data_IF_145270518988
#
_entry.id   IF_145270518988
#
_cell.length_a   1.000
_cell.length_b   1.000
_cell.length_c   1.000
_cell.angle_alpha   90.00
_cell.angle_beta   90.00
_cell.angle_gamma   90.00
#
_symmetry.space_group_name_H-M   'P 1'
#
loop_
_entity.id
_entity.type
_entity.pdbx_description
1 polymer ?
#
# COMPACT_ATOMS: atom_id res chain seq x y z
N UNK A 1 90.64 -0.23 74.72
CA UNK A 1 90.69 1.25 73.69
C UNK A 1 89.62 1.90 74.25
N UNK A 2 89.78 3.06 75.29
CA UNK A 2 88.35 3.33 75.55
C UNK A 2 88.20 4.74 74.23
N UNK A 3 86.97 5.09 73.74
CA UNK A 3 86.50 6.16 72.90
C UNK A 3 86.42 7.29 73.47
N UNK A 4 87.33 8.29 73.26
CA UNK A 4 87.58 9.46 74.17
C UNK A 4 85.65 9.96 73.41
N UNK A 5 85.18 10.77 74.70
CA UNK A 5 83.89 11.31 74.52
C UNK A 5 83.22 12.39 72.90
N UNK A 6 84.39 13.06 72.77
CA UNK A 6 84.43 13.92 71.96
C UNK A 6 84.31 13.25 70.36
N UNK A 7 85.22 11.89 70.18
CA UNK A 7 84.90 11.29 68.94
C UNK A 7 83.82 10.51 68.91
N UNK A 8 83.03 10.20 70.06
CA UNK A 8 81.59 9.43 70.09
C UNK A 8 80.53 10.92 69.65
N UNK A 9 80.73 11.57 70.08
CA UNK A 9 80.15 13.37 68.94
C UNK A 9 80.01 13.30 67.44
N UNK A 10 81.49 13.14 67.29
CA UNK A 10 81.93 13.59 65.87
C UNK A 10 80.97 12.22 65.37
N UNK A 11 81.00 10.97 65.64
CA UNK A 11 80.34 9.79 65.02
C UNK A 11 78.66 9.93 64.91
N UNK A 12 78.05 10.39 66.21
CA UNK A 12 76.51 10.62 66.17
C UNK A 12 76.75 11.83 65.27
N UNK A 13 77.07 12.87 65.01
CA UNK A 13 76.99 13.87 64.26
C UNK A 13 76.88 13.65 62.90
N UNK A 14 77.79 12.86 62.45
CA UNK A 14 78.07 12.26 61.17
C UNK A 14 77.26 11.82 60.44
N UNK A 15 76.21 10.71 61.43
CA UNK A 15 75.43 9.25 61.41
C UNK A 15 74.12 10.77 60.49
N UNK A 16 74.04 11.41 61.81
CA UNK A 16 72.31 12.49 61.47
C UNK A 16 73.12 13.11 60.32
N UNK A 17 74.04 13.57 59.98
CA UNK A 17 74.20 14.11 58.26
C UNK A 17 73.69 13.56 57.23
N UNK A 18 74.10 12.49 57.49
CA UNK A 18 74.10 11.05 56.45
C UNK A 18 72.82 10.54 56.32
N UNK A 19 71.86 10.16 57.15
CA UNK A 19 70.65 10.24 57.31
C UNK A 19 69.65 11.25 56.84
N UNK A 20 70.42 12.47 57.27
CA UNK A 20 69.33 14.00 56.51
C UNK A 20 69.53 13.78 54.76
N UNK A 21 70.79 13.92 54.33
CA UNK A 21 70.86 13.35 52.83
C UNK A 21 70.46 12.49 52.70
N UNK A 22 70.69 11.79 52.89
CA UNK A 22 69.05 9.87 52.58
C UNK A 22 68.14 10.72 52.38
N UNK A 23 67.60 11.40 53.58
CA UNK A 23 66.07 11.66 53.19
C UNK A 23 65.70 13.14 52.18
N UNK A 24 67.02 13.66 51.97
CA UNK A 24 66.32 14.77 50.85
C UNK A 24 67.30 13.96 49.45
N UNK A 25 67.74 13.12 49.45
CA UNK A 25 67.80 12.27 48.38
C UNK A 25 67.12 11.98 47.55
N UNK A 26 66.18 10.92 48.84
CA UNK A 26 65.11 9.91 48.81
C UNK A 26 63.83 11.15 48.13
N UNK A 27 63.50 12.08 48.55
CA UNK A 27 62.37 12.97 48.49
C UNK A 27 62.59 13.72 46.95
N UNK A 28 63.90 14.33 46.19
CA UNK A 28 64.35 14.66 45.28
C UNK A 28 64.14 13.60 44.33
N UNK A 29 64.20 12.26 43.90
CA UNK A 29 63.60 11.06 43.35
C UNK A 29 62.41 11.11 43.48
N UNK A 30 61.47 11.11 44.42
CA UNK A 30 60.24 10.75 44.87
C UNK A 30 59.51 11.65 44.02
N UNK A 31 60.11 13.24 43.77
CA UNK A 31 59.25 14.61 43.38
C UNK A 31 59.31 14.05 41.74
N UNK A 32 60.87 13.78 41.44
CA UNK A 32 60.91 13.36 40.13
C UNK A 32 59.74 12.52 39.80
N UNK A 33 59.62 11.38 40.24
CA UNK A 33 58.82 10.66 39.91
C UNK A 33 57.08 11.20 40.00
N UNK A 34 57.02 11.37 40.60
CA UNK A 34 55.59 12.62 40.71
C UNK A 34 55.40 13.37 39.05
N UNK A 35 56.11 14.51 39.12
CA UNK A 35 56.23 15.16 37.97
C UNK A 35 56.64 14.54 36.99
N UNK A 36 56.94 13.40 36.98
CA UNK A 36 56.67 12.77 35.66
C UNK A 36 55.34 11.76 35.16
N UNK A 37 54.65 11.74 36.25
CA UNK A 37 53.15 10.61 36.28
C UNK A 37 52.41 11.78 36.10
N UNK A 38 52.41 13.46 36.62
CA UNK A 38 51.53 14.21 36.19
C UNK A 38 51.74 14.38 34.92
N UNK A 39 52.99 14.77 34.50
CA UNK A 39 53.21 15.19 32.71
C UNK A 39 52.49 13.77 32.29
N UNK A 40 52.30 12.94 32.37
CA UNK A 40 51.84 11.75 31.44
C UNK A 40 50.32 12.35 31.90
N UNK A 41 49.87 12.06 32.85
CA UNK A 41 48.38 12.76 33.15
C UNK A 41 48.10 14.17 32.28
N UNK A 42 48.92 14.93 32.50
CA UNK A 42 48.90 15.92 31.15
C UNK A 42 48.77 15.70 29.85
N UNK A 43 49.13 14.53 29.36
CA UNK A 43 49.58 14.39 27.82
C UNK A 43 48.07 13.47 27.34
N UNK A 44 47.28 12.77 28.66
CA UNK A 44 46.44 11.88 28.68
C UNK A 44 45.04 12.58 28.54
N UNK A 45 45.20 13.66 29.01
CA UNK A 45 44.33 14.87 29.34
C UNK A 45 44.12 15.67 28.29
N UNK A 46 45.11 15.97 27.32
CA UNK A 46 44.86 16.99 26.01
C UNK A 46 44.71 16.05 25.22
N UNK A 47 44.98 14.63 25.09
CA UNK A 47 44.84 14.23 23.82
C UNK A 47 43.05 13.49 24.28
N UNK A 48 42.51 13.46 25.57
CA UNK A 48 41.27 13.27 25.61
C UNK A 48 40.11 14.04 24.98
N UNK A 49 40.97 15.42 25.33
CA UNK A 49 40.24 16.71 25.48
C UNK A 49 39.88 17.24 24.00
N UNK A 50 41.13 17.04 22.55
CA UNK A 50 41.14 16.39 21.39
C UNK A 50 40.23 15.89 21.10
N UNK A 51 40.19 14.57 21.42
CA UNK A 51 39.11 13.66 20.98
C UNK A 51 37.93 13.92 21.20
N UNK A 52 37.74 14.54 22.52
CA UNK A 52 36.06 15.10 22.65
C UNK A 52 36.35 16.36 21.49
N UNK A 53 36.89 16.99 20.95
CA UNK A 53 36.86 18.14 20.65
C UNK A 53 36.37 17.59 18.85
N UNK A 54 37.05 16.57 18.70
CA UNK A 54 36.81 16.04 17.23
C UNK A 54 35.57 15.23 17.31
N UNK A 55 34.89 14.62 18.45
CA UNK A 55 33.78 14.00 18.21
C UNK A 55 32.66 15.17 18.43
N UNK A 56 32.71 15.99 19.04
CA UNK A 56 31.51 17.57 18.80
C UNK A 56 31.60 17.63 17.64
N UNK A 57 32.71 18.14 16.99
CA UNK A 57 32.57 18.73 15.29
C UNK A 57 31.80 17.76 14.79
N UNK A 58 32.20 16.33 14.62
CA UNK A 58 31.54 15.43 13.64
C UNK A 58 29.86 15.24 14.34
N UNK A 59 29.45 15.19 14.94
CA UNK A 59 28.35 15.77 15.44
C UNK A 59 27.81 16.62 14.79
N UNK A 60 28.46 18.02 15.31
CA UNK A 60 27.56 19.01 14.63
C UNK A 60 27.65 19.04 13.18
N UNK A 61 28.92 18.79 12.59
CA UNK A 61 28.89 18.73 11.19
C UNK A 61 27.32 17.60 10.51
N UNK A 62 27.58 16.58 11.12
CA UNK A 62 26.51 15.26 11.05
C UNK A 62 25.03 15.78 11.24
N UNK A 63 24.59 16.74 11.94
CA UNK A 63 23.50 17.44 12.65
C UNK A 63 23.50 17.98 11.46
N UNK A 64 24.07 19.11 11.09
CA UNK A 64 23.77 20.06 9.93
C UNK A 64 23.97 19.00 8.36
N UNK A 65 24.49 18.04 8.28
CA UNK A 65 24.50 17.69 6.96
C UNK A 65 22.68 16.67 7.22
N UNK A 66 22.30 16.13 8.47
CA UNK A 66 21.18 15.85 8.33
C UNK A 66 20.27 16.74 8.14
N UNK A 67 20.11 18.29 8.87
CA UNK A 67 19.09 18.78 8.28
C UNK A 67 19.38 18.91 7.04
N UNK A 68 19.76 19.33 6.21
CA UNK A 68 20.24 20.03 4.98
C UNK A 68 19.89 18.78 4.11
N UNK A 69 19.84 17.51 4.61
CA UNK A 69 19.34 16.55 3.86
C UNK A 69 18.05 16.01 3.84
N UNK A 70 17.36 16.39 5.13
CA UNK A 70 16.31 16.38 5.66
C UNK A 70 15.53 17.38 4.70
N UNK A 71 15.60 18.79 4.76
CA UNK A 71 15.57 19.95 3.65
C UNK A 71 15.22 19.37 2.54
N UNK A 72 16.27 19.12 2.02
CA UNK A 72 16.13 19.15 0.41
C UNK A 72 15.54 17.73 0.66
N UNK A 73 15.21 16.85 1.02
CA UNK A 73 14.50 15.43 0.89
C UNK A 73 12.99 16.13 0.81
N UNK A 74 12.69 16.45 1.75
CA UNK A 74 10.91 16.84 2.10
C UNK A 74 10.64 17.69 0.86
N UNK A 75 11.38 19.02 0.28
CA UNK A 75 11.15 19.39 -1.39
C UNK A 75 11.12 18.45 -2.43
N UNK A 76 12.12 17.61 -2.62
CA UNK A 76 12.16 16.61 -3.45
C UNK A 76 10.85 15.57 -3.38
N UNK A 77 10.44 15.05 -2.00
CA UNK A 77 9.38 14.14 -1.92
C UNK A 77 7.75 14.67 -2.05
N UNK A 78 7.36 16.40 -1.72
CA UNK A 78 6.86 17.06 -2.18
C UNK A 78 6.30 17.16 -3.53
N UNK A 79 7.72 17.81 -4.21
CA UNK A 79 7.63 17.92 -5.75
C UNK A 79 7.27 16.78 -6.43
N UNK A 80 7.60 15.29 -6.20
CA UNK A 80 7.57 14.00 -7.00
C UNK A 80 6.63 13.76 -6.41
N UNK A 81 5.64 13.74 -5.48
CA UNK A 81 4.22 13.62 -4.82
C UNK A 81 3.39 13.94 -5.41
N UNK A 82 3.48 15.50 -5.77
CA UNK A 82 3.11 16.60 -6.74
C UNK A 82 2.64 16.70 -8.10
N UNK A 83 3.66 16.28 -8.52
CA UNK A 83 3.69 15.45 -9.82
C UNK A 83 3.23 14.37 -10.48
N UNK A 84 3.29 13.25 -9.55
CA UNK A 84 2.55 12.18 -9.65
C UNK A 84 1.01 12.01 -9.65
N UNK A 85 0.78 13.55 -8.18
CA UNK A 85 -0.77 13.26 -8.28
C UNK A 85 -1.41 14.27 -9.39
N UNK A 86 -0.91 15.16 -10.10
CA UNK A 86 -0.78 15.81 -11.06
C UNK A 86 -1.09 14.88 -12.21
N UNK A 87 -0.21 13.44 -12.58
CA UNK A 87 -0.16 12.82 -13.64
C UNK A 87 -1.47 12.16 -13.23
N UNK A 88 -1.73 11.59 -11.79
CA UNK A 88 -2.86 10.78 -11.66
C UNK A 88 -4.25 10.92 -12.11
N UNK A 89 -4.53 12.68 -11.70
CA UNK A 89 -5.61 13.31 -12.17
C UNK A 89 -5.92 12.95 -13.49
N UNK A 90 -4.87 14.00 -14.02
CA UNK A 90 -4.61 13.38 -15.94
C UNK A 90 -5.47 12.82 -16.46
N UNK A 91 -4.98 11.52 -15.39
CA UNK A 91 -5.35 10.44 -16.46
C UNK A 91 -6.52 9.73 -15.82
N UNK A 92 -7.02 10.25 -14.73
CA UNK A 92 -8.29 10.38 -14.64
C UNK A 92 -9.24 10.66 -15.25
N UNK A 93 -9.43 12.26 -15.38
CA UNK A 93 -10.06 12.83 -16.32
C UNK A 93 -9.88 12.07 -17.53
N UNK A 94 -9.03 11.72 -18.13
CA UNK A 94 -9.01 10.99 -19.56
C UNK A 94 -9.55 9.68 -19.66
N UNK A 95 -9.56 9.00 -18.45
CA UNK A 95 -10.71 8.10 -18.79
C UNK A 95 -11.83 8.13 -18.37
N UNK A 96 -12.38 9.17 -17.39
CA UNK A 96 -13.65 9.80 -17.91
C UNK A 96 -13.78 10.26 -18.71
N UNK A 97 -13.56 11.12 -19.49
CA UNK A 97 -13.89 11.45 -20.82
C UNK A 97 -14.10 10.02 -21.92
N UNK A 98 -13.38 9.25 -21.89
CA UNK A 98 -13.56 7.85 -22.42
C UNK A 98 -14.37 7.31 -22.41
N UNK A 99 -14.86 7.02 -21.16
CA UNK A 99 -16.05 6.14 -20.68
C UNK A 99 -17.22 7.52 -21.10
N UNK A 100 -17.40 8.42 -20.70
CA UNK A 100 -18.44 9.25 -21.49
C UNK A 100 -18.87 8.98 -23.23
N UNK A 101 -18.00 9.21 -23.39
CA UNK A 101 -17.85 8.99 -25.06
C UNK A 101 -18.16 7.46 -25.12
N UNK A 102 -17.63 6.77 -24.42
CA UNK A 102 -18.22 4.99 -24.75
C UNK A 102 -19.75 5.14 -24.50
N UNK A 103 -20.28 5.97 -23.64
CA UNK A 103 -21.34 5.80 -23.09
C UNK A 103 -22.48 6.18 -23.93
N UNK A 104 -21.91 7.46 -24.69
CA UNK A 104 -22.28 8.37 -25.70
C UNK A 104 -22.96 7.52 -27.20
N UNK A 105 -21.72 6.67 -27.39
CA UNK A 105 -21.78 5.76 -28.41
C UNK A 105 -22.94 4.75 -27.91
N UNK A 106 -22.84 3.64 -27.21
CA UNK A 106 -23.11 2.68 -26.35
C UNK A 106 -25.25 2.94 -26.65
N UNK A 107 -25.49 4.44 -26.25
CA UNK A 107 -26.83 4.57 -26.15
C UNK A 107 -27.32 4.97 -27.57
N UNK A 108 -26.21 5.75 -28.86
CA UNK A 108 -26.59 5.41 -29.79
C UNK A 108 -26.95 4.30 -30.33
N UNK A 109 -26.02 3.30 -30.12
CA UNK A 109 -26.22 2.33 -30.71
C UNK A 109 -27.23 1.48 -30.16
N UNK A 110 -27.80 1.31 -28.80
CA UNK A 110 -29.26 1.09 -28.74
C UNK A 110 -30.37 1.67 -29.31
N UNK A 111 -30.00 2.87 -29.21
CA UNK A 111 -31.71 3.23 -30.25
C UNK A 111 -31.66 2.95 -31.17
N UNK A 112 -30.41 2.98 -31.93
CA UNK A 112 -30.22 2.01 -33.55
C UNK A 112 -31.14 0.50 -33.50
N UNK A 113 -30.70 0.12 -32.51
CA UNK A 113 -31.39 -1.19 -32.15
C UNK A 113 -32.50 -1.56 -32.06
N UNK A 114 -33.07 -0.46 -31.28
CA UNK A 114 -34.67 -0.49 -30.87
C UNK A 114 -35.33 0.43 -31.86
N UNK A 115 -35.22 0.92 -32.97
CA UNK A 115 -35.57 1.49 -34.11
C UNK A 115 -36.12 0.19 -35.09
N UNK A 116 -34.84 -0.49 -35.01
CA UNK A 116 -34.98 -1.77 -35.71
C UNK A 116 -36.01 -2.71 -34.96
N UNK A 117 -35.80 -2.91 -33.62
CA UNK A 117 -36.63 -3.50 -33.46
C UNK A 117 -38.50 -3.39 -33.12
N UNK A 118 -38.10 -1.83 -32.97
CA UNK A 118 -39.61 -1.79 -33.46
C UNK A 118 -40.21 -1.73 -34.86
N UNK A 119 -39.19 -1.68 -36.16
CA UNK A 119 -39.93 -1.51 -37.10
C UNK A 119 -40.22 -3.54 -37.47
N UNK A 120 -39.33 -4.33 -37.02
CA UNK A 120 -39.61 -5.93 -36.86
C UNK A 120 -41.12 -5.89 -36.31
N UNK A 121 -41.06 -5.35 -34.93
CA UNK A 121 -42.31 -5.63 -34.26
C UNK A 121 -43.55 -5.34 -35.06
N UNK A 122 -43.66 -3.89 -35.31
CA UNK A 122 -44.72 -3.25 -36.56
C UNK A 122 -44.89 -4.15 -37.58
N UNK A 123 -43.95 -5.04 -38.44
CA UNK A 123 -43.89 -5.98 -39.39
C UNK A 123 -44.62 -7.24 -38.81
N UNK A 124 -44.35 -7.91 -37.87
CA UNK A 124 -45.34 -9.22 -36.95
C UNK A 124 -46.68 -8.90 -36.24
N UNK A 125 -46.91 -7.33 -36.04
CA UNK A 125 -48.51 -6.47 -35.73
C UNK A 125 -49.25 -6.88 -37.33
N UNK A 126 -48.38 -7.01 -37.92
CA UNK A 126 -49.59 -7.32 -38.93
C UNK A 126 -49.30 -8.82 -39.65
N UNK A 127 -48.79 -9.41 -38.90
CA UNK A 127 -48.80 -11.22 -39.11
C UNK A 127 -49.90 -12.10 -37.71
N UNK A 128 -50.65 -11.65 -36.97
CA UNK A 128 -51.66 -11.94 -36.62
C UNK A 128 -52.56 -12.78 -37.14
N UNK A 129 -51.96 -13.98 -36.66
CA UNK A 129 -52.72 -15.44 -37.20
C UNK A 129 -54.29 -14.99 -36.73
N UNK A 130 -54.68 -15.21 -38.08
CA UNK A 130 -56.59 -15.53 -38.59
C UNK A 130 -56.73 -16.46 -37.11
N UNK A 131 -56.83 -16.51 -35.78
CA UNK A 131 -57.98 -17.72 -35.22
C UNK A 131 -59.16 -17.55 -35.93
N UNK A 132 -59.47 -18.55 -36.98
CA UNK A 132 -60.29 -19.64 -36.83
C UNK A 132 -60.77 -20.54 -35.95
N UNK A 133 -61.42 -19.57 -35.36
CA UNK A 133 -61.40 -20.00 -33.60
C UNK A 133 -63.07 -20.73 -34.01
N UNK A 134 -62.12 -21.93 -34.52
CA UNK A 134 -63.70 -23.73 -34.20
C UNK A 134 -63.50 -23.39 -32.40
N UNK A 135 -64.90 -23.19 -32.55
CA UNK A 135 -65.34 -23.20 -31.10
C UNK A 135 -65.58 -24.74 -30.87
N UNK A 136 -64.13 -25.30 -29.93
CA UNK A 136 -63.72 -26.75 -29.30
C UNK A 136 -65.16 -26.90 -28.50
N UNK A 137 -65.92 -26.38 -28.01
CA UNK A 137 -66.80 -27.33 -27.04
C UNK A 137 -67.95 -27.26 -28.16
N UNK A 138 -68.44 -26.54 -29.18
CA UNK A 138 -69.39 -27.03 -30.34
C UNK A 138 -69.16 -28.00 -30.76
N UNK A 139 -67.93 -28.30 -31.18
CA UNK A 139 -67.25 -29.69 -31.59
C UNK A 139 -67.24 -31.08 -31.38
N UNK A 140 -67.33 -30.85 -29.55
CA UNK A 140 -67.57 -31.48 -28.76
C UNK A 140 -68.85 -31.88 -28.33
N UNK A 141 -69.63 -30.72 -27.90
CA UNK A 141 -71.18 -30.91 -28.07
C UNK A 141 -71.55 -32.05 -29.21
N UNK A 142 -71.30 -31.46 -30.56
CA UNK A 142 -72.19 -32.08 -31.51
C UNK A 142 -71.16 -33.69 -31.79
N UNK A 143 -70.52 -34.14 -31.51
CA UNK A 143 -69.84 -35.51 -31.38
C UNK A 143 -70.49 -36.18 -30.51
N UNK A 144 -70.73 -35.67 -29.16
CA UNK A 144 -71.43 -36.33 -27.90
C UNK A 144 -73.03 -36.50 -28.57
N UNK A 145 -73.75 -35.74 -29.24
CA UNK A 145 -75.21 -35.82 -29.90
C UNK A 145 -75.21 -36.98 -31.32
N UNK A 146 -74.08 -37.49 -31.18
CA UNK A 146 -73.95 -38.57 -32.47
C UNK A 146 -74.05 -38.15 -33.53
N UNK A 147 -73.08 -36.68 -34.01
CA UNK A 147 -72.78 -36.29 -35.37
C UNK A 147 -71.60 -37.01 -35.60
N UNK A 148 -71.39 -37.16 -36.94
CA UNK A 148 -70.51 -38.09 -37.68
C UNK A 148 -69.33 -36.51 -38.05
N UNK A 149 -67.67 -37.07 -37.80
CA UNK A 149 -66.82 -35.92 -37.61
C UNK A 149 -67.05 -35.09 -39.26
N UNK A 150 -67.29 -35.98 -39.99
CA UNK A 150 -67.18 -35.11 -41.99
C UNK A 150 -68.86 -34.39 -41.31
N UNK A 151 -69.77 -34.57 -40.95
CA UNK A 151 -70.77 -33.83 -40.61
C UNK A 151 -70.38 -32.77 -39.79
N UNK A 152 -69.66 -32.81 -38.70
CA UNK A 152 -69.33 -31.96 -37.88
C UNK A 152 -68.41 -31.32 -38.73
N UNK A 153 -67.40 -30.90 -39.57
CA UNK A 153 -66.20 -30.91 -40.19
C UNK A 153 -67.07 -29.77 -41.26
N UNK A 154 -68.35 -30.45 -42.01
CA UNK A 154 -69.05 -29.53 -43.09
C UNK A 154 -69.59 -28.75 -42.40
N UNK A 155 -70.29 -28.53 -41.92
CA UNK A 155 -71.02 -27.68 -40.44
C UNK A 155 -70.44 -26.52 -40.29
N UNK A 156 -69.13 -26.62 -39.34
CA UNK A 156 -68.20 -25.43 -38.86
C UNK A 156 -67.55 -24.95 -40.18
N UNK A 157 -67.36 -25.48 -41.62
CA UNK A 157 -66.59 -25.51 -42.60
C UNK A 157 -64.85 -25.48 -42.11
N UNK A 158 -65.03 -26.76 -41.43
CA UNK A 158 -63.10 -26.59 -40.69
C UNK A 158 -62.97 -28.23 -41.49
N UNK A 159 -61.67 -28.24 -41.40
CA UNK A 159 -60.64 -30.01 -41.85
C UNK A 159 -61.11 -30.75 -40.87
N UNK A 160 -61.54 -32.04 -41.55
CA UNK A 160 -61.86 -32.87 -40.68
C UNK A 160 -60.34 -33.19 -40.09
N UNK A 161 -59.03 -33.03 -40.50
CA UNK A 161 -58.24 -33.48 -39.59
C UNK A 161 -58.36 -32.20 -38.21
N UNK A 162 -58.78 -31.18 -38.35
CA UNK A 162 -58.84 -30.54 -37.04
C UNK A 162 -60.06 -30.69 -36.24
N UNK A 163 -60.69 -31.31 -36.82
CA UNK A 163 -62.29 -31.97 -35.86
C UNK A 163 -61.38 -33.05 -35.33
N UNK A 164 -60.92 -34.34 -35.83
CA UNK A 164 -60.48 -34.91 -35.11
C UNK A 164 -59.29 -34.29 -34.14
N UNK A 165 -58.65 -33.78 -34.40
CA UNK A 165 -57.63 -33.46 -33.57
C UNK A 165 -57.79 -32.64 -32.00
N UNK A 166 -59.18 -31.84 -32.26
CA UNK A 166 -59.69 -31.28 -31.25
C UNK A 166 -60.34 -32.71 -30.37
N UNK A 167 -60.81 -33.74 -30.81
CA UNK A 167 -61.86 -35.05 -30.21
C UNK A 167 -60.80 -35.79 -29.43
N UNK A 168 -59.86 -35.69 -30.29
CA UNK A 168 -58.52 -36.33 -29.55
C UNK A 168 -57.36 -35.66 -28.38
N UNK A 169 -57.93 -34.14 -28.16
CA UNK A 169 -57.50 -33.62 -27.19
C UNK A 169 -58.36 -33.79 -26.17
N UNK A 170 -60.07 -33.78 -26.15
CA UNK A 170 -60.40 -34.06 -25.56
C UNK A 170 -60.79 -35.34 -24.87
N UNK A 171 -59.77 -36.09 -25.37
CA UNK A 171 -59.85 -37.51 -24.70
C UNK A 171 -61.39 -38.01 -25.24
N UNK A 172 -61.91 -38.06 -26.47
CA UNK A 172 -63.16 -38.45 -26.93
C UNK A 172 -63.21 -39.17 -28.27
#
# INVERSE_FOLDING_TARGET
MQLSFDVLIWIIGGVVVLVFACLIAYSYIKDKEFANKTKQLEKALDAINQEIYKIRKWIQESELQAEFNASSMSASVKDAVNDNLNASLSNLYNHLQEIQDSIHKERDYLEEKIIVLENKFKELGHFTPSNDDIDEKKVIKMYKEGWSVDSIAKELRSSKGQIEFILKLADI
#
